data_IF_740896672651
#
_entry.id   IF_740896672651
#
_cell.length_a   1.000
_cell.length_b   1.000
_cell.length_c   1.000
_cell.angle_alpha   90.00
_cell.angle_beta   90.00
_cell.angle_gamma   90.00
#
_symmetry.space_group_name_H-M   'P 1'
#
loop_
_entity.id
_entity.type
_entity.pdbx_description
1 polymer ?
#
# COMPACT_ATOMS: atom_id res chain seq x y z
N UNK A 1 -5.44 22.80 -0.81
CA UNK A 1 -5.30 21.34 -2.04
C UNK A 1 -5.42 20.09 -1.19
N UNK A 2 -5.17 19.96 0.10
CA UNK A 2 -5.24 18.90 0.85
C UNK A 2 -7.00 18.68 1.39
N UNK A 3 -7.65 19.73 2.11
CA UNK A 3 -8.88 20.05 2.33
C UNK A 3 -9.81 19.87 1.12
N UNK A 4 -9.54 20.04 0.02
CA UNK A 4 -10.53 20.11 -0.93
C UNK A 4 -10.32 18.51 -1.00
N UNK A 5 -8.98 17.70 -1.04
CA UNK A 5 -9.32 16.30 -1.31
C UNK A 5 -10.18 15.95 -0.32
N UNK A 6 -10.03 16.06 0.73
CA UNK A 6 -10.54 15.44 2.12
C UNK A 6 -12.09 15.54 1.97
N UNK A 7 -12.31 16.65 1.72
CA UNK A 7 -13.94 16.82 0.64
C UNK A 7 -14.11 16.10 -0.08
N UNK A 8 -13.50 15.96 -1.00
CA UNK A 8 -14.16 14.83 -2.02
C UNK A 8 -14.65 13.74 -1.97
N UNK A 9 -13.54 12.84 -0.93
CA UNK A 9 -13.43 11.79 -0.58
C UNK A 9 -14.82 11.59 0.12
N UNK A 10 -14.95 12.66 1.42
CA UNK A 10 -16.40 12.63 2.33
C UNK A 10 -17.51 12.66 1.58
N UNK A 11 -17.84 13.70 0.68
CA UNK A 11 -18.59 13.85 -0.58
C UNK A 11 -19.08 12.57 -1.63
N UNK A 12 -17.97 11.47 -1.99
CA UNK A 12 -17.93 10.15 -2.46
C UNK A 12 -18.01 8.70 -2.18
N UNK A 13 -17.70 8.85 -0.49
CA UNK A 13 -17.95 7.73 -0.12
C UNK A 13 -19.32 7.27 0.23
N UNK A 14 -19.27 6.04 0.12
CA UNK A 14 -20.72 5.65 -0.17
C UNK A 14 -20.66 3.71 0.15
N UNK A 15 -21.59 3.21 0.17
CA UNK A 15 -21.44 1.89 0.17
C UNK A 15 -21.22 1.48 -1.59
N UNK A 16 -21.75 2.12 -2.48
CA UNK A 16 -21.42 1.75 -4.12
C UNK A 16 -19.88 2.44 -4.14
N UNK A 17 -19.27 3.32 -3.62
CA UNK A 17 -18.10 3.33 -4.00
C UNK A 17 -17.17 2.85 -3.03
N UNK A 18 -17.15 1.75 -1.70
CA UNK A 18 -16.72 1.22 -1.35
C UNK A 18 -16.98 -0.31 -1.85
N UNK A 19 -18.25 -0.81 -2.26
CA UNK A 19 -18.23 -2.00 -3.02
C UNK A 19 -16.92 -2.15 -4.88
N UNK A 20 -17.11 -0.88 -5.43
CA UNK A 20 -16.42 -0.63 -6.21
C UNK A 20 -15.01 -0.63 -6.06
N UNK A 21 -14.65 0.13 -4.80
CA UNK A 21 -12.96 -0.01 -4.57
C UNK A 21 -12.92 -1.74 -4.10
N UNK A 22 -13.69 -2.34 -3.39
CA UNK A 22 -13.36 -3.56 -2.87
C UNK A 22 -13.43 -4.71 -4.52
N UNK A 23 -14.04 -4.08 -5.40
CA UNK A 23 -13.89 -5.20 -6.65
C UNK A 23 -13.20 -5.24 -7.75
N UNK A 24 -12.38 -3.59 -7.32
CA UNK A 24 -11.22 -3.23 -8.43
C UNK A 24 -9.76 -3.62 -7.19
N UNK A 25 -9.81 -3.78 -6.52
CA UNK A 25 -9.17 -4.09 -5.62
C UNK A 25 -8.58 -5.48 -5.80
N UNK A 26 -9.75 -6.46 -5.52
CA UNK A 26 -9.79 -8.41 -5.17
C UNK A 26 -8.90 -8.60 -6.60
N UNK A 27 -8.67 -8.15 -7.80
CA UNK A 27 -8.10 -9.04 -8.55
C UNK A 27 -6.57 -8.70 -8.49
N UNK A 28 -5.66 -7.77 -7.79
CA UNK A 28 -4.58 -7.81 -7.63
C UNK A 28 -3.64 -8.81 -7.00
N UNK A 29 -4.27 -8.53 -5.80
CA UNK A 29 -3.35 -9.56 -4.74
C UNK A 29 -4.39 -11.33 -4.85
N UNK A 30 -5.21 -11.29 -5.17
CA UNK A 30 -6.04 -12.71 -6.00
C UNK A 30 -5.52 -13.30 -6.92
N UNK A 31 -4.90 -12.64 -8.09
CA UNK A 31 -4.41 -13.38 -9.33
C UNK A 31 -3.27 -12.57 -9.64
N UNK A 32 -3.17 -10.93 -10.18
CA UNK A 32 -1.96 -10.49 -10.80
C UNK A 32 -0.99 -10.34 -9.92
N UNK A 33 -0.68 -10.24 -8.74
CA UNK A 33 0.84 -10.54 -8.00
C UNK A 33 0.65 -11.46 -7.47
N UNK A 34 0.06 -12.82 -7.11
CA UNK A 34 0.23 -14.04 -7.05
C UNK A 34 0.46 -14.81 -8.21
N UNK A 35 0.35 -14.62 -9.50
CA UNK A 35 1.14 -15.05 -10.60
C UNK A 35 2.42 -14.18 -10.73
N UNK A 36 2.27 -12.80 -10.72
CA UNK A 36 3.98 -12.30 -10.76
C UNK A 36 5.21 -13.02 -9.80
N UNK A 37 4.66 -13.25 -9.27
CA UNK A 37 5.54 -13.65 -7.99
C UNK A 37 5.37 -15.32 -8.33
N UNK A 38 4.80 -15.99 -8.67
CA UNK A 38 5.03 -17.46 -8.87
C UNK A 38 5.89 -17.27 -10.07
N UNK A 39 6.00 -16.76 -10.83
CA UNK A 39 7.01 -16.51 -12.29
C UNK A 39 8.18 -16.07 -11.77
N UNK A 40 7.97 -15.18 -11.27
CA UNK A 40 9.67 -14.38 -10.64
C UNK A 40 10.25 -15.80 -9.63
N UNK A 41 9.77 -16.07 -8.73
CA UNK A 41 10.04 -17.36 -8.17
C UNK A 41 10.51 -18.90 -9.10
N UNK A 42 9.82 -18.92 -10.45
CA UNK A 42 9.97 -19.84 -11.12
C UNK A 42 11.66 -19.61 -11.89
N UNK A 43 11.98 -18.77 -12.47
CA UNK A 43 12.77 -18.23 -13.22
C UNK A 43 13.77 -17.92 -12.17
N UNK A 44 13.62 -17.68 -11.09
CA UNK A 44 14.89 -17.76 -9.86
C UNK A 44 14.92 -19.37 -9.30
N UNK A 45 14.35 -20.56 -9.61
CA UNK A 45 14.30 -21.52 -9.23
C UNK A 45 14.23 -21.52 -7.71
N UNK A 46 13.61 -20.53 -6.85
CA UNK A 46 13.55 -20.60 -5.83
C UNK A 46 12.25 -19.51 -5.32
N UNK A 47 11.86 -19.92 -3.87
CA UNK A 47 10.84 -18.80 -3.50
C UNK A 47 11.91 -17.59 -2.78
N UNK A 48 11.36 -16.30 -3.18
CA UNK A 48 12.17 -15.74 -3.02
C UNK A 48 11.01 -14.24 -2.40
N UNK A 49 10.04 -14.37 -3.01
CA UNK A 49 8.94 -13.05 -3.08
C UNK A 49 9.40 -11.96 -3.47
N UNK A 50 8.54 -11.07 -3.42
CA UNK A 50 8.93 -9.28 -4.14
C UNK A 50 9.37 -8.40 -2.72
N UNK A 51 10.18 -7.68 -3.04
CA UNK A 51 11.10 -6.61 -2.18
C UNK A 51 9.89 -5.80 -1.20
N UNK A 52 9.10 -4.92 -1.91
CA UNK A 52 8.13 -4.20 -1.47
C UNK A 52 7.23 -4.81 -0.28
N UNK A 53 7.37 -6.18 -0.25
CA UNK A 53 6.55 -6.75 1.06
C UNK A 53 7.73 -7.16 2.41
N UNK A 54 8.52 -6.41 2.06
CA UNK A 54 10.18 -7.07 3.46
C UNK A 54 8.86 -5.61 4.47
N UNK A 55 9.74 -6.21 6.01
CA UNK A 55 9.71 -5.94 6.77
C UNK A 55 10.43 -5.43 7.70
N UNK A 56 10.91 -4.54 8.38
CA UNK A 56 12.01 -4.10 9.04
C UNK A 56 13.15 -3.48 8.37
N UNK A 57 14.11 -2.80 8.84
CA UNK A 57 15.42 -2.35 7.94
C UNK A 57 16.21 -3.59 7.57
N UNK A 58 16.60 -4.02 6.20
CA UNK A 58 17.36 -4.78 5.75
C UNK A 58 17.92 -4.29 4.00
N UNK A 59 18.93 -3.50 4.23
CA UNK A 59 19.61 -3.60 3.32
C UNK A 59 20.26 -4.51 1.87
N UNK A 60 20.73 -5.43 3.16
CA UNK A 60 21.46 -6.44 2.46
C UNK A 60 20.72 -7.64 1.83
N UNK A 61 19.83 -7.67 2.53
CA UNK A 61 18.65 -8.69 2.43
C UNK A 61 18.27 -8.22 0.80
N UNK A 62 17.46 -6.88 0.57
CA UNK A 62 17.03 -6.65 -0.65
C UNK A 62 18.37 -6.68 -1.33
N UNK A 63 19.73 -6.49 -0.99
CA UNK A 63 20.74 -6.61 -2.56
C UNK A 63 20.42 -8.30 -2.79
N UNK A 64 20.65 -8.83 -2.03
CA UNK A 64 20.84 -10.19 -2.18
C UNK A 64 19.21 -11.06 -3.09
N UNK A 65 18.15 -10.29 -2.69
CA UNK A 65 17.06 -10.64 -3.62
C UNK A 65 17.19 -9.99 -5.05
N UNK A 66 18.06 -8.78 -5.13
CA UNK A 66 18.25 -8.86 -6.32
C UNK A 66 19.13 -9.70 -7.17
N UNK A 67 20.05 -9.99 -6.85
CA UNK A 67 20.96 -10.85 -7.20
C UNK A 67 20.21 -12.24 -7.62
N UNK A 68 19.63 -12.65 -6.37
CA UNK A 68 18.58 -14.07 -6.44
C UNK A 68 17.75 -13.70 -7.96
N UNK A 69 17.09 -13.27 -8.25
CA UNK A 69 16.07 -13.19 -9.16
C UNK A 69 16.48 -13.39 -10.86
N UNK A 70 17.80 -13.59 -10.81
CA UNK A 70 18.52 -13.70 -12.33
C UNK A 70 17.89 -12.23 -12.84
N UNK A 71 18.24 -12.87 -14.56
CA UNK A 71 18.49 -11.08 -14.86
C UNK A 71 16.60 -11.19 -15.74
N UNK A 72 16.13 -12.70 -16.33
CA UNK A 72 14.68 -12.64 -16.38
C UNK A 72 13.79 -12.26 -15.38
N UNK A 73 14.10 -12.71 -14.05
CA UNK A 73 12.96 -12.34 -13.03
C UNK A 73 13.03 -10.72 -12.73
N UNK A 74 14.12 -10.30 -12.99
CA UNK A 74 14.14 -9.06 -12.64
C UNK A 74 13.75 -8.59 -13.83
N UNK A 75 14.07 -8.89 -14.74
CA UNK A 75 12.87 -7.92 -15.93
C UNK A 75 11.43 -8.05 -16.07
N UNK A 76 10.65 -9.01 -15.17
CA UNK A 76 9.70 -9.68 -15.14
C UNK A 76 9.31 -8.36 -13.65
N UNK A 77 10.04 -8.66 -12.82
CA UNK A 77 9.29 -7.67 -11.53
C UNK A 77 9.59 -6.03 -11.73
N UNK A 78 10.47 -5.69 -12.74
CA UNK A 78 10.58 -4.25 -12.86
C UNK A 78 9.25 -3.62 -13.98
N UNK A 79 9.14 -5.04 -14.68
CA UNK A 79 7.66 -4.27 -15.44
C UNK A 79 6.23 -4.87 -14.73
N UNK A 80 6.03 -5.36 -13.80
CA UNK A 80 5.52 -5.59 -12.57
C UNK A 80 5.14 -3.94 -12.08
N UNK A 81 6.25 -4.09 -11.17
CA UNK A 81 6.25 -2.55 -10.58
C UNK A 81 6.17 -0.93 -12.05
N UNK A 82 6.50 -1.66 -12.63
CA UNK A 82 5.72 -0.47 -13.58
C UNK A 82 4.29 -0.41 -14.33
N UNK A 83 3.83 -1.13 -13.94
CA UNK A 83 2.63 -1.62 -14.34
C UNK A 83 1.30 -2.23 -13.29
N UNK A 84 1.44 -3.03 -12.33
CA UNK A 84 0.44 -3.50 -11.44
C UNK A 84 0.59 -2.72 -10.75
N UNK A 85 1.51 -2.37 -9.44
CA UNK A 85 2.32 -1.31 -8.46
C UNK A 85 2.25 0.14 -9.16
N UNK A 86 2.32 1.02 -10.07
CA UNK A 86 1.63 1.79 -10.37
C UNK A 86 -0.04 1.88 -10.64
N UNK A 87 -1.11 1.36 -10.62
CA UNK A 87 -2.66 0.85 -10.60
C UNK A 87 -2.81 0.58 -9.21
N UNK A 88 -2.23 -0.07 -8.66
CA UNK A 88 -2.92 -1.09 -7.41
C UNK A 88 -2.90 0.04 -6.39
N UNK A 89 -1.63 1.34 -6.33
CA UNK A 89 -1.90 1.87 -4.87
C UNK A 89 -2.44 3.10 -5.05
N UNK A 90 -3.20 3.37 -6.15
CA UNK A 90 -4.31 4.35 -6.39
C UNK A 90 -5.31 3.93 -6.28
N UNK A 91 -5.86 2.28 -6.38
CA UNK A 91 -6.92 1.67 -6.02
C UNK A 91 -7.14 1.43 -4.49
N UNK A 92 -5.90 0.75 -4.03
CA UNK A 92 -6.25 0.63 -2.26
C UNK A 92 -6.10 2.10 -1.55
N UNK A 93 -5.84 2.83 -2.14
CA UNK A 93 -5.28 4.54 -1.69
C UNK A 93 -7.02 4.81 -1.32
N UNK A 94 -7.44 4.78 -2.93
CA UNK A 94 -8.81 4.94 -3.23
C UNK A 94 -9.96 4.27 -1.73
N UNK A 95 -9.53 3.40 -1.97
CA UNK A 95 -10.48 2.44 -1.15
C UNK A 95 -10.31 2.41 0.45
N UNK A 96 -9.31 2.97 1.07
CA UNK A 96 -8.85 3.62 2.72
C UNK A 96 -9.34 4.53 3.15
N UNK A 97 -9.41 5.79 1.54
CA UNK A 97 -9.74 6.93 1.75
C UNK A 97 -11.50 6.98 1.81
N UNK A 98 -12.23 6.19 1.22
CA UNK A 98 -13.22 6.00 1.27
C UNK A 98 -13.59 5.22 2.90
N UNK A 99 -13.41 4.33 2.92
CA UNK A 99 -13.10 3.39 4.24
C UNK A 99 -13.13 4.50 5.59
N UNK A 100 -12.25 4.97 5.57
CA UNK A 100 -11.92 6.12 6.75
C UNK A 100 -13.32 7.39 6.48
N UNK A 101 -13.44 7.52 5.46
CA UNK A 101 -14.70 8.47 5.39
C UNK A 101 -15.69 8.09 5.94
N UNK A 102 -16.21 6.92 4.98
CA UNK A 102 -17.11 6.05 6.09
C UNK A 102 -17.45 6.14 7.68
N UNK A 103 -16.34 5.69 8.07
CA UNK A 103 -16.08 5.78 9.31
C UNK A 103 -16.30 6.96 10.41
N UNK A 104 -15.73 7.93 10.08
CA UNK A 104 -15.49 9.05 10.60
C UNK A 104 -16.54 10.25 10.35
N UNK A 105 -16.83 10.30 9.09
CA UNK A 105 -18.25 11.34 8.28
C UNK A 105 -19.25 11.41 9.42
N UNK A 106 -19.00 12.89 9.95
CA UNK A 106 -20.21 13.55 10.80
C UNK A 106 -20.12 13.14 12.33
N UNK A 107 -19.00 11.93 12.48
CA UNK A 107 -18.53 11.87 14.01
C UNK A 107 -18.04 13.12 14.66
N UNK A 108 -18.29 12.97 16.09
CA UNK A 108 -17.43 13.96 16.98
C UNK A 108 -16.31 13.47 17.81
N UNK A 109 -16.02 12.33 17.32
CA UNK A 109 -14.64 11.18 17.49
C UNK A 109 -13.71 11.00 16.83
N UNK A 110 -13.95 11.87 15.83
CA UNK A 110 -12.95 11.62 14.47
C UNK A 110 -12.04 12.90 15.01
N UNK A 111 -10.60 12.40 15.23
CA UNK A 111 -9.34 12.56 15.53
C UNK A 111 -8.69 13.88 14.96
N UNK A 112 -8.87 14.30 13.79
CA UNK A 112 -8.54 15.46 12.87
C UNK A 112 -9.14 15.37 11.50
N UNK A 113 -9.16 16.71 11.06
CA UNK A 113 -10.14 17.14 9.96
C UNK A 113 -9.88 16.21 9.04
N UNK A 114 -8.30 15.82 8.47
CA UNK A 114 -8.21 15.26 7.06
C UNK A 114 -7.62 13.86 7.72
N UNK A 115 -8.34 13.11 8.32
CA UNK A 115 -8.10 11.51 8.77
C UNK A 115 -8.73 10.66 7.40
N UNK A 116 -9.30 11.25 6.52
CA UNK A 116 -9.63 10.49 5.69
C UNK A 116 -8.90 10.30 4.83
N UNK A 117 -7.80 11.20 4.68
CA UNK A 117 -6.84 11.45 3.21
C UNK A 117 -5.27 10.83 3.76
N UNK A 118 -5.33 10.65 5.20
CA UNK A 118 -4.33 9.86 5.87
C UNK A 118 -3.34 8.68 4.69
N UNK A 119 -4.36 7.77 4.22
CA UNK A 119 -3.72 6.92 2.75
C UNK A 119 -2.90 7.41 1.90
N UNK A 120 -3.25 8.70 1.62
CA UNK A 120 -2.43 9.10 0.64
C UNK A 120 -0.51 9.13 1.18
N UNK A 121 -0.37 9.29 2.14
CA UNK A 121 0.83 8.88 2.72
C UNK A 121 1.24 7.61 2.12
N UNK A 122 1.00 6.46 2.24
CA UNK A 122 1.17 4.90 1.73
C UNK A 122 1.09 5.21 0.43
N UNK A 123 0.38 5.64 -0.47
CA UNK A 123 0.56 5.98 -1.76
C UNK A 123 1.91 6.46 -2.81
N UNK A 124 2.55 7.53 -1.32
CA UNK A 124 3.40 8.23 -2.08
C UNK A 124 4.98 7.49 -1.66
N UNK A 125 4.49 7.28 -0.55
CA UNK A 125 5.88 6.25 -0.24
C UNK A 125 6.38 4.79 -1.25
N UNK A 126 4.77 4.13 -1.66
CA UNK A 126 5.01 2.93 -2.43
C UNK A 126 5.29 3.63 -3.77
N UNK A 127 4.98 4.53 -4.10
CA UNK A 127 5.13 4.92 -5.47
C UNK A 127 7.08 5.35 -5.26
N UNK A 128 7.83 5.77 -4.07
CA UNK A 128 9.30 5.95 -4.27
C UNK A 128 9.62 4.77 -4.11
N UNK A 129 9.08 3.75 -3.18
CA UNK A 129 9.58 2.32 -3.10
C UNK A 129 9.84 1.93 -4.37
N UNK A 130 8.80 1.88 -4.71
CA UNK A 130 8.70 1.30 -6.46
C UNK A 130 9.40 1.91 -7.77
N UNK A 131 10.06 3.19 -7.43
CA UNK A 131 11.17 3.43 -8.12
C UNK A 131 12.63 2.89 -7.63
N UNK A 132 12.98 3.35 -6.76
CA UNK A 132 13.68 2.27 -6.44
C UNK A 132 14.04 0.96 -6.27
N UNK A 133 13.07 0.05 -5.79
CA UNK A 133 13.17 -1.37 -6.80
C UNK A 133 13.44 -1.44 -8.22
N UNK A 134 12.62 -0.44 -8.89
CA UNK A 134 12.87 -0.64 -10.38
C UNK A 134 14.42 -0.23 -10.90
N UNK A 135 15.07 0.94 -10.50
CA UNK A 135 15.95 1.09 -10.41
C UNK A 135 17.03 0.26 -10.11
N UNK A 136 17.18 -0.94 -9.04
CA UNK A 136 17.73 -1.76 -8.03
C UNK A 136 18.04 -3.38 -9.77
N UNK A 137 16.81 -2.95 -9.64
CA UNK A 137 16.40 -4.29 -10.89
C UNK A 137 17.08 -3.90 -12.09
N UNK A 138 17.35 -2.87 -12.43
CA UNK A 138 17.65 -2.20 -14.07
C UNK A 138 19.22 -2.14 -13.84
N UNK A 139 19.57 -1.45 -12.75
CA UNK A 139 20.90 -1.53 -12.63
C UNK A 139 22.30 -2.43 -11.63
N UNK A 140 21.22 -3.40 -11.66
CA UNK A 140 22.42 -4.80 -11.35
C UNK A 140 23.32 -5.26 -12.51
N UNK A 141 24.02 -5.26 -12.07
CA UNK A 141 24.91 -5.36 -10.84
C UNK A 141 25.97 -4.47 -10.20
N UNK A 142 25.62 -3.33 -10.96
CA UNK A 142 25.79 -2.10 -10.34
C UNK A 142 25.08 -1.11 -9.22
N UNK A 143 24.28 -1.57 -8.74
CA UNK A 143 23.12 -1.22 -7.88
C UNK A 143 24.12 -0.65 -6.37
N UNK A 144 23.22 0.60 -6.33
CA UNK A 144 23.87 1.62 -5.11
C UNK A 144 23.41 1.61 -4.21
N UNK A 145 24.41 1.18 -2.94
CA UNK A 145 24.11 0.85 -1.42
C UNK A 145 23.27 2.07 -1.36
N UNK A 146 23.08 3.19 -1.16
CA UNK A 146 22.21 4.35 -1.11
C UNK A 146 21.03 4.20 -1.04
N UNK A 147 20.45 3.74 -2.34
CA UNK A 147 19.47 3.57 -2.90
C UNK A 147 19.09 2.32 -2.32
N UNK A 148 19.61 1.12 -2.26
CA UNK A 148 19.28 0.43 -1.49
C UNK A 148 18.78 0.01 -0.14
N UNK A 149 19.78 0.96 0.57
CA UNK A 149 19.11 2.25 1.76
C UNK A 149 17.93 2.63 1.48
N UNK A 150 17.86 3.35 0.91
CA UNK A 150 16.75 4.12 0.89
C UNK A 150 15.12 3.64 0.08
N UNK A 151 15.61 2.46 -0.06
CA UNK A 151 14.56 1.32 -0.70
C UNK A 151 13.71 1.21 1.12
N UNK A 152 14.80 0.61 1.71
CA UNK A 152 14.87 -0.08 2.96
C UNK A 152 13.52 0.94 3.64
N UNK A 153 14.15 2.03 3.68
CA UNK A 153 13.45 3.62 4.49
C UNK A 153 12.17 3.24 4.29
N UNK A 154 12.24 3.35 2.71
CA UNK A 154 10.34 4.04 2.17
C UNK A 154 9.82 3.07 2.62
N UNK A 155 9.95 1.55 2.23
CA UNK A 155 9.24 -0.04 2.56
C UNK A 155 8.63 0.53 3.80
N UNK A 156 9.85 0.67 4.90
CA UNK A 156 9.45 0.56 6.52
C UNK A 156 8.46 1.98 6.33
N UNK A 157 8.92 3.16 6.19
CA UNK A 157 7.44 4.41 6.17
C UNK A 157 6.62 4.01 5.54
N UNK A 158 6.31 3.42 4.50
CA UNK A 158 4.64 2.83 4.27
C UNK A 158 4.28 1.79 4.82
N UNK A 159 4.91 0.55 5.41
CA UNK A 159 4.15 -0.11 6.57
C UNK A 159 3.91 1.30 8.04
N UNK A 160 4.37 1.90 7.91
CA UNK A 160 4.63 2.26 9.10
C UNK A 160 2.67 3.51 9.19
N UNK A 161 2.81 4.18 7.67
CA UNK A 161 1.54 4.94 7.41
C UNK A 161 0.61 3.88 7.31
N UNK A 162 0.82 2.81 7.02
CA UNK A 162 -0.52 1.39 7.00
C UNK A 162 -0.75 1.11 8.40
N UNK A 163 -0.08 0.83 9.35
CA UNK A 163 0.03 0.46 10.62
C UNK A 163 -0.76 1.95 11.11
N UNK A 164 -0.61 3.19 10.88
CA UNK A 164 -2.02 3.92 11.44
C UNK A 164 -2.80 4.36 10.55
N UNK A 165 -3.19 4.13 9.42
CA UNK A 165 -4.54 4.05 8.86
C UNK A 165 -5.14 2.72 9.43
N UNK A 166 -4.37 1.65 9.69
CA UNK A 166 -5.41 0.87 10.00
C UNK A 166 -5.46 0.54 11.78
N UNK A 167 -4.67 1.68 12.59
CA UNK A 167 -5.15 1.63 13.92
C UNK A 167 -6.05 2.75 13.40
N UNK A 168 -6.31 3.82 12.71
CA UNK A 168 -7.40 4.54 12.69
C UNK A 168 -8.84 3.83 12.44
N UNK A 169 -8.49 3.04 11.32
CA UNK A 169 -10.23 2.29 11.27
C UNK A 169 -10.49 1.84 12.32
N UNK A 170 -9.28 0.46 13.01
CA UNK A 170 -9.78 -0.33 14.26
C UNK A 170 -10.51 0.52 15.58
N UNK A 171 -9.87 1.78 15.34
CA UNK A 171 -10.29 2.93 16.72
C UNK A 171 -11.31 3.49 16.17
N UNK A 172 -11.80 3.37 15.37
CA UNK A 172 -13.27 4.32 14.45
C UNK A 172 -14.03 3.24 14.72
N UNK A 173 -14.19 2.16 14.31
CA UNK A 173 -15.08 0.73 14.59
C UNK A 173 -15.58 0.79 15.93
N UNK A 174 -14.32 0.92 16.82
CA UNK A 174 -15.04 0.60 18.21
C UNK A 174 -15.41 1.90 19.10
N UNK A 175 -15.47 2.91 17.97
CA UNK A 175 -16.39 4.09 18.84
C UNK A 175 -17.55 4.20 18.28
N UNK A 176 -17.99 3.42 17.11
CA UNK A 176 -18.82 3.09 16.18
C UNK A 176 -19.91 2.07 17.12
N UNK A 177 -19.31 1.08 17.61
CA UNK A 177 -19.95 0.05 18.32
C UNK A 177 -20.57 0.58 19.72
N UNK A 178 -19.15 1.48 20.44
CA UNK A 178 -19.70 1.83 21.47
C UNK A 178 -21.14 2.89 21.68
N UNK A 179 -20.95 4.04 20.34
CA UNK A 179 -22.33 5.27 19.94
C UNK A 179 -23.59 4.27 19.81
N UNK A 180 -23.41 3.58 18.80
CA UNK A 180 -24.62 2.48 18.51
C UNK A 180 -24.95 1.97 19.89
N UNK A 181 -24.77 1.12 20.44
CA UNK A 181 -25.18 0.66 22.12
C UNK A 181 -25.74 1.73 22.79
N UNK A 182 -24.89 2.94 22.58
CA UNK A 182 -25.44 4.34 23.48
C UNK A 182 -27.02 4.65 23.33
N UNK A 183 -27.36 4.66 21.75
CA UNK A 183 -28.40 5.16 21.10
C UNK A 183 -29.76 3.93 21.01
N UNK A 184 -29.33 2.38 21.21
CA UNK A 184 -30.13 1.55 21.68
C UNK A 184 -30.87 1.49 23.16
N UNK A 185 -30.16 2.27 24.27
CA UNK A 185 -30.67 2.05 25.66
C UNK A 185 -31.18 3.78 25.68
N UNK A 186 -31.62 4.61 25.23
CA UNK A 186 -32.20 5.87 25.01
C UNK A 186 -33.21 5.76 24.27
#
# INVERSE_FOLDING_TARGET
MLTALSSFFYRTASWKTLLLGIVLYIPFPAYLFKNLEAQMNALAGKKIGPIDLLVGYDPARISQMVADYGSEGRAIYAQGELTYDLAYPVIYTFLFCVILSLVFRNRSYAPFQLVNIVPVGIWGFDLLENACIVYLLKSYPESSPSITSLCSVLTNAKWAVTAVVLGLFIYGLVRLAIDGRQRQIA
#
